data_IF_058981909525
#
_entry.id   IF_058981909525
#
_cell.length_a   1.000
_cell.length_b   1.000
_cell.length_c   1.000
_cell.angle_alpha   90.00
_cell.angle_beta   90.00
_cell.angle_gamma   90.00
#
_symmetry.space_group_name_H-M   'P 1'
#
loop_
_entity.id
_entity.type
_entity.pdbx_description
1 polymer ?
#
# COMPACT_ATOMS: atom_id res chain seq x y z
N UNK A 1 0.11 3.88 -12.15
CA UNK A 1 1.49 4.37 -10.90
C UNK A 1 2.17 3.17 -10.56
N UNK A 2 1.80 1.97 -10.03
CA UNK A 2 2.46 0.99 -10.04
C UNK A 2 3.45 0.33 -11.21
N UNK A 3 2.70 0.36 -12.69
CA UNK A 3 3.65 0.54 -13.96
C UNK A 3 4.54 1.65 -13.85
N UNK A 4 4.32 2.87 -13.84
CA UNK A 4 5.75 4.05 -13.82
C UNK A 4 6.76 3.63 -12.63
N UNK A 5 6.07 3.50 -11.46
CA UNK A 5 7.33 3.01 -10.91
C UNK A 5 8.47 1.76 -11.49
N UNK A 6 7.45 0.70 -11.85
CA UNK A 6 8.51 -0.34 -11.95
C UNK A 6 9.22 -0.10 -13.43
N UNK A 7 8.80 0.45 -14.15
CA UNK A 7 8.70 0.49 -15.54
C UNK A 7 9.95 1.93 -15.47
N UNK A 8 9.46 2.99 -15.46
CA UNK A 8 10.08 4.13 -15.16
C UNK A 8 11.29 4.27 -14.17
N UNK A 9 10.54 4.89 -12.76
CA UNK A 9 11.70 4.51 -11.68
C UNK A 9 12.19 3.72 -11.52
N UNK A 10 12.10 2.54 -11.12
CA UNK A 10 12.87 1.33 -11.23
C UNK A 10 13.92 1.17 -12.48
N UNK A 11 13.28 0.30 -13.32
CA UNK A 11 14.25 -0.04 -14.34
C UNK A 11 14.99 1.13 -15.56
N UNK A 12 14.14 2.67 -15.34
CA UNK A 12 15.26 3.62 -16.48
C UNK A 12 15.79 4.04 -15.57
N UNK A 13 15.60 4.44 -14.32
CA UNK A 13 16.84 5.44 -13.31
C UNK A 13 17.32 4.33 -12.16
N UNK A 14 16.62 4.13 -11.06
CA UNK A 14 17.45 3.15 -10.06
C UNK A 14 17.96 1.82 -10.28
N UNK A 15 18.09 1.16 -11.24
CA UNK A 15 19.03 0.75 -12.00
C UNK A 15 20.34 0.46 -11.47
N UNK A 16 20.60 1.37 -12.09
CA UNK A 16 21.60 2.28 -12.48
C UNK A 16 22.85 2.92 -10.75
N UNK A 17 21.88 2.72 -10.20
CA UNK A 17 21.92 3.22 -8.47
C UNK A 17 22.26 1.50 -7.79
N UNK A 18 20.96 0.69 -7.60
CA UNK A 18 20.95 0.21 -7.08
C UNK A 18 20.38 -1.17 -7.65
N UNK A 19 21.19 -2.48 -8.32
CA UNK A 19 20.98 -3.55 -8.83
C UNK A 19 19.55 -4.43 -8.39
N UNK A 20 19.36 -4.05 -6.81
CA UNK A 20 18.04 -5.03 -6.91
C UNK A 20 16.76 -4.14 -7.29
N UNK A 21 16.88 -2.57 -7.69
CA UNK A 21 15.77 -2.21 -8.49
C UNK A 21 15.35 -3.30 -9.60
N UNK A 22 16.15 -3.97 -10.37
CA UNK A 22 15.67 -5.30 -11.20
C UNK A 22 14.50 -5.59 -10.89
N UNK A 23 14.68 -5.97 -9.91
CA UNK A 23 13.62 -7.25 -9.12
C UNK A 23 12.54 -6.43 -8.88
N UNK A 24 12.75 -4.93 -7.99
CA UNK A 24 11.82 -4.19 -7.86
C UNK A 24 10.86 -3.41 -8.54
N UNK A 25 11.74 -3.58 -9.87
CA UNK A 25 10.66 -3.30 -11.16
C UNK A 25 9.96 -4.41 -11.53
N UNK A 26 10.33 -5.60 -11.57
CA UNK A 26 9.37 -6.47 -12.18
C UNK A 26 8.58 -6.61 -10.92
N UNK A 27 8.12 -6.81 -9.90
CA UNK A 27 7.31 -6.54 -8.63
C UNK A 27 6.41 -5.64 -8.65
N UNK A 28 6.81 -3.67 -8.80
CA UNK A 28 5.58 -3.22 -9.17
C UNK A 28 5.29 -3.69 -10.19
N UNK A 29 5.46 -3.93 -11.59
CA UNK A 29 4.51 -4.27 -12.82
C UNK A 29 3.72 -5.34 -12.55
N UNK A 30 4.46 -6.25 -11.81
CA UNK A 30 3.67 -7.54 -11.35
C UNK A 30 2.32 -6.92 -10.87
N UNK A 31 2.56 -6.03 -9.41
CA UNK A 31 1.20 -5.54 -8.56
C UNK A 31 0.51 -4.69 -9.62
N UNK A 32 0.99 -3.51 -10.65
CA UNK A 32 0.09 -3.22 -11.32
C UNK A 32 -0.91 -4.25 -12.24
N UNK A 33 -0.51 -5.45 -12.95
CA UNK A 33 -0.85 -6.79 -13.46
C UNK A 33 -1.94 -7.01 -12.61
N UNK A 34 -1.99 -7.21 -11.02
CA UNK A 34 -2.25 -7.74 -9.99
C UNK A 34 -3.75 -6.59 -9.91
N UNK A 35 -3.31 -5.42 -9.85
CA UNK A 35 -4.61 -4.35 -9.48
C UNK A 35 -5.38 -4.54 -10.91
N UNK A 36 -4.83 -4.41 -11.92
CA UNK A 36 -5.55 -4.06 -13.32
C UNK A 36 -6.85 -5.25 -13.26
N UNK A 37 -5.89 -6.61 -13.36
CA UNK A 37 -6.80 -8.06 -13.51
C UNK A 37 -8.07 -8.03 -12.15
N UNK A 38 -7.83 -7.51 -10.78
CA UNK A 38 -8.86 -8.00 -9.60
C UNK A 38 -10.05 -7.42 -10.30
N UNK A 39 -10.45 -6.87 -10.96
CA UNK A 39 -12.11 -6.49 -11.19
C UNK A 39 -12.92 -7.61 -11.93
N UNK A 40 -11.84 -7.87 -12.81
CA UNK A 40 -11.99 -8.98 -13.98
C UNK A 40 -12.03 -10.20 -13.02
N UNK A 41 -11.04 -10.65 -11.93
CA UNK A 41 -11.46 -12.08 -11.08
C UNK A 41 -11.84 -12.41 -10.19
N UNK A 42 -12.44 -10.95 -9.41
CA UNK A 42 -13.35 -10.71 -8.49
C UNK A 42 -14.82 -9.90 -9.02
N UNK A 43 -15.33 -10.09 -9.60
CA UNK A 43 -16.50 -9.68 -9.83
C UNK A 43 -17.03 -8.72 -9.15
N UNK A 44 -17.23 -9.10 -7.55
CA UNK A 44 -17.90 -8.59 -6.70
C UNK A 44 -16.70 -7.59 -5.37
N UNK A 45 -15.34 -7.38 -6.43
CA UNK A 45 -14.35 -6.38 -5.90
C UNK A 45 -14.99 -5.11 -6.25
N UNK A 46 -15.40 -4.35 -5.21
CA UNK A 46 -15.72 -3.21 -5.64
C UNK A 46 -15.63 -2.14 -4.22
N UNK A 47 -15.02 -0.96 -4.34
CA UNK A 47 -14.72 -0.60 -3.14
C UNK A 47 -16.02 0.59 -2.86
N UNK A 48 -16.41 0.26 -1.03
CA UNK A 48 -17.61 0.86 -1.09
C UNK A 48 -17.02 1.40 0.52
N UNK A 49 -16.85 2.21 0.54
CA UNK A 49 -16.31 2.73 1.51
C UNK A 49 -17.58 3.48 2.66
N UNK A 50 -17.52 3.12 3.51
CA UNK A 50 -18.27 3.05 4.79
C UNK A 50 -18.37 3.99 6.44
N UNK A 51 -19.26 4.22 6.77
CA UNK A 51 -18.96 4.96 8.29
C UNK A 51 -18.11 4.57 9.49
N UNK A 52 -16.96 3.97 9.16
CA UNK A 52 -15.92 2.48 9.74
C UNK A 52 -14.45 3.61 10.14
N UNK A 53 -14.04 3.15 11.04
CA UNK A 53 -12.28 3.55 11.57
C UNK A 53 -11.56 3.10 10.30
N UNK A 54 -11.82 1.93 9.69
CA UNK A 54 -11.18 1.16 8.25
C UNK A 54 -11.25 2.39 6.91
N UNK A 55 -12.31 2.86 6.68
CA UNK A 55 -12.58 3.77 5.69
C UNK A 55 -11.75 4.57 5.84
N UNK A 56 -11.97 5.38 7.68
CA UNK A 56 -11.62 6.85 7.81
C UNK A 56 -9.97 6.89 7.19
N UNK A 57 -9.37 5.51 7.92
CA UNK A 57 -7.56 4.91 8.02
C UNK A 57 -7.20 5.50 6.63
N UNK A 58 -7.96 4.44 5.61
CA UNK A 58 -7.95 4.25 4.02
C UNK A 58 -7.90 5.71 3.46
N UNK A 59 -8.84 6.67 3.72
CA UNK A 59 -8.92 7.68 2.91
C UNK A 59 -7.88 8.82 3.76
N UNK A 60 -7.30 9.09 4.89
CA UNK A 60 -6.22 9.65 5.18
C UNK A 60 -5.27 8.96 4.98
N UNK A 61 -5.20 7.86 4.90
CA UNK A 61 -3.37 7.47 3.76
C UNK A 61 -3.57 8.11 2.48
N UNK A 62 -4.63 8.09 1.91
CA UNK A 62 -5.00 8.34 0.68
C UNK A 62 -4.47 9.82 -0.04
N UNK A 63 -5.25 10.87 1.10
CA UNK A 63 -5.09 11.98 1.35
C UNK A 63 -3.53 12.51 1.66
N UNK A 64 -3.05 11.66 2.94
CA UNK A 64 -1.55 11.86 2.91
C UNK A 64 -0.64 12.25 2.12
N UNK A 65 -0.89 10.87 1.14
CA UNK A 65 0.17 10.20 0.10
C UNK A 65 -0.36 11.43 -1.27
N UNK A 66 -1.23 11.96 -1.60
CA UNK A 66 -1.72 12.94 -2.56
C UNK A 66 -1.09 14.62 -1.87
N UNK A 67 -1.35 14.54 -0.71
CA UNK A 67 -1.60 15.97 -0.59
C UNK A 67 -0.01 16.58 0.49
N UNK A 68 -0.13 15.87 1.54
CA UNK A 68 0.92 15.82 2.73
C UNK A 68 2.35 15.52 2.41
N UNK A 69 2.18 14.59 1.74
CA UNK A 69 3.71 13.86 1.35
C UNK A 69 4.12 14.75 0.02
N UNK A 70 3.88 15.19 -0.66
CA UNK A 70 3.70 16.27 -1.42
C UNK A 70 4.40 17.77 -1.19
N UNK A 71 3.76 18.03 0.03
CA UNK A 71 3.85 19.42 0.82
C UNK A 71 5.21 19.12 1.44
N UNK A 72 5.49 18.21 2.23
CA UNK A 72 6.75 17.82 2.61
C UNK A 72 7.81 17.54 1.96
N UNK A 73 7.56 17.11 1.16
CA UNK A 73 8.74 17.10 0.00
C UNK A 73 9.19 18.55 -0.43
N UNK A 74 8.23 19.21 -0.84
CA UNK A 74 8.60 19.83 -1.21
C UNK A 74 9.28 20.77 0.32
N UNK A 75 8.77 21.51 0.51
CA UNK A 75 9.18 21.91 2.68
C UNK A 75 10.62 21.31 2.79
N UNK A 76 11.12 20.44 2.77
CA UNK A 76 12.29 19.88 2.92
C UNK A 76 13.34 19.92 1.75
N UNK A 77 13.07 20.46 0.85
CA UNK A 77 13.50 21.41 -0.35
C UNK A 77 14.75 20.45 -0.64
N UNK A 78 13.87 19.32 -1.49
CA UNK A 78 13.76 18.35 -2.60
C UNK A 78 13.07 19.62 -3.99
N UNK A 79 13.70 19.84 -4.96
CA UNK A 79 12.98 20.19 -6.01
C UNK A 79 13.54 19.63 -6.91
N UNK A 80 12.17 19.67 -8.38
CA UNK A 80 11.78 18.62 -8.86
C UNK A 80 13.31 18.92 -9.89
N UNK A 81 13.82 17.71 -10.35
CA UNK A 81 13.06 16.21 -10.15
C UNK A 81 13.80 15.34 -9.21
N UNK A 82 14.29 15.86 -8.35
CA UNK A 82 14.74 14.81 -6.82
C UNK A 82 12.96 14.96 -5.92
N UNK A 83 11.83 15.69 -6.24
CA UNK A 83 10.67 15.27 -5.86
C UNK A 83 10.36 14.03 -5.75
N UNK A 84 10.00 13.30 -4.93
CA UNK A 84 9.34 11.72 -4.94
C UNK A 84 7.82 12.16 -5.23
N UNK A 85 7.02 12.68 -6.19
CA UNK A 85 5.61 12.80 -7.04
C UNK A 85 5.03 11.82 -6.39
N UNK A 86 3.76 11.68 -5.97
CA UNK A 86 2.59 10.72 -6.17
C UNK A 86 2.43 10.46 -7.54
N UNK A 87 2.81 9.14 -7.83
CA UNK A 87 2.68 8.34 -8.89
C UNK A 87 3.76 8.29 -9.98
N UNK A 88 4.81 8.74 -9.28
CA UNK A 88 5.85 8.50 -9.95
C UNK A 88 7.10 8.09 -8.89
N UNK A 89 6.92 8.42 -7.85
CA UNK A 89 7.79 7.87 -6.76
C UNK A 89 7.28 6.73 -6.04
N UNK A 90 7.87 5.18 -5.82
CA UNK A 90 7.34 4.08 -4.97
C UNK A 90 6.68 4.64 -3.73
N UNK A 91 7.26 5.59 -2.57
CA UNK A 91 6.69 5.59 -1.31
C UNK A 91 5.22 5.91 -1.41
N UNK A 92 5.05 7.02 -1.86
CA UNK A 92 3.49 7.47 -1.97
C UNK A 92 2.46 6.81 -2.55
N UNK A 93 3.56 5.99 -4.03
CA UNK A 93 2.34 5.34 -4.34
C UNK A 93 1.78 3.87 -3.72
N UNK A 94 2.70 3.49 -2.57
CA UNK A 94 2.49 2.58 -2.23
C UNK A 94 1.41 3.26 -1.22
N UNK A 95 1.90 4.14 -0.36
CA UNK A 95 0.73 4.47 1.05
C UNK A 95 -0.72 4.42 0.23
N UNK A 96 -1.05 5.19 -0.54
CA UNK A 96 -2.23 5.40 -1.25
C UNK A 96 -3.02 4.09 -1.93
N UNK A 97 -2.19 3.61 -2.51
CA UNK A 97 -2.44 1.89 -2.96
C UNK A 97 -3.35 1.71 -1.88
N UNK A 98 -2.45 1.20 -0.88
CA UNK A 98 -2.74 0.56 0.80
C UNK A 98 -4.27 1.24 1.14
N UNK A 99 -4.27 2.71 1.31
CA UNK A 99 -5.15 3.34 1.65
C UNK A 99 -6.43 3.05 1.43
N UNK A 100 -6.42 3.21 -0.72
CA UNK A 100 -7.36 3.15 -1.33
C UNK A 100 -7.81 1.22 -1.69
N UNK A 101 -6.81 0.48 -1.15
CA UNK A 101 -7.48 -1.23 -0.28
C UNK A 101 -8.13 -1.32 0.45
N UNK A 102 -7.90 -0.19 1.37
CA UNK A 102 -8.32 -0.91 2.57
C UNK A 102 -10.12 -0.23 2.51
N UNK A 103 -10.55 0.07 1.27
CA UNK A 103 -11.95 0.71 1.45
C UNK A 103 -12.98 -0.39 0.41
N UNK A 104 -11.71 -1.42 0.06
CA UNK A 104 -12.62 -2.39 -0.72
C UNK A 104 -12.74 -3.81 0.04
N UNK A 105 -13.34 -4.79 -0.32
CA UNK A 105 -13.41 -6.16 0.56
C UNK A 105 -12.13 -6.87 1.33
N UNK A 106 -12.26 -7.10 2.19
CA UNK A 106 -10.62 -7.22 2.87
C UNK A 106 -10.56 -8.86 1.97
N UNK A 107 -10.88 -9.98 1.69
CA UNK A 107 -10.90 -10.82 0.94
C UNK A 107 -10.21 -10.98 -0.51
N UNK A 108 -10.45 -10.14 -0.84
CA UNK A 108 -9.63 -9.88 -2.27
C UNK A 108 -8.86 -8.47 -1.97
N UNK A 109 -8.65 -8.10 -0.82
CA UNK A 109 -7.86 -6.11 -0.98
C UNK A 109 -6.60 -7.18 0.40
N UNK A 110 -6.46 -8.53 0.62
CA UNK A 110 -5.32 -8.98 1.05
C UNK A 110 -4.69 -9.56 0.63
N UNK A 111 -4.72 -10.27 -0.32
CA UNK A 111 -3.99 -10.79 -1.89
C UNK A 111 -3.39 -9.48 -2.35
N UNK A 112 -3.98 -8.34 -2.43
CA UNK A 112 -3.44 -7.20 -3.49
C UNK A 112 -2.23 -6.51 -2.75
N UNK A 113 -2.82 -6.45 -1.05
CA UNK A 113 -2.00 -5.79 -0.14
C UNK A 113 -0.75 -6.38 0.18
N UNK A 114 -0.24 -7.32 -0.53
CA UNK A 114 0.94 -8.66 -0.33
C UNK A 114 2.25 -7.54 -0.51
N UNK A 115 2.06 -7.36 -2.00
CA UNK A 115 3.50 -6.28 -2.94
C UNK A 115 3.79 -5.11 -1.58
N UNK A 116 2.70 -4.16 -1.76
CA UNK A 116 2.52 -2.87 -0.94
C UNK A 116 3.00 -3.16 0.51
N UNK A 117 2.74 -3.90 0.93
CA UNK A 117 3.45 -4.30 2.97
C UNK A 117 4.91 -4.90 2.37
N UNK A 118 4.87 -5.73 1.94
CA UNK A 118 6.44 -6.02 1.52
C UNK A 118 7.35 -4.79 1.04
N UNK A 119 6.61 -3.85 0.28
CA UNK A 119 7.36 -2.68 -0.13
C UNK A 119 7.38 -1.78 0.87
N UNK A 120 6.24 -1.48 2.00
CA UNK A 120 6.54 -0.66 3.45
C UNK A 120 7.57 -0.96 4.39
N UNK A 121 8.42 -2.27 4.29
CA UNK A 121 9.51 -2.83 5.12
C UNK A 121 10.36 -2.10 4.38
N UNK A 122 10.77 -2.41 2.82
CA UNK A 122 11.59 -1.78 2.46
C UNK A 122 12.09 -0.71 2.53
N UNK A 123 10.71 0.22 1.80
CA UNK A 123 11.30 1.54 1.70
C UNK A 123 11.17 2.26 3.08
N UNK A 124 10.42 1.81 4.25
CA UNK A 124 10.41 2.37 5.49
C UNK A 124 11.60 2.04 6.05
N UNK A 125 12.35 1.21 6.22
CA UNK A 125 13.80 0.92 6.42
C UNK A 125 14.34 1.40 5.79
N UNK A 126 14.51 2.21 4.86
CA UNK A 126 15.29 3.11 4.09
C UNK A 126 14.87 4.39 4.60
N UNK A 127 13.51 4.60 4.81
CA UNK A 127 13.29 5.98 5.27
C UNK A 127 14.20 6.52 6.83
N UNK A 128 13.91 5.41 7.86
CA UNK A 128 14.34 5.39 9.28
C UNK A 128 16.03 5.40 9.11
N UNK A 129 16.80 4.76 8.33
CA UNK A 129 18.03 4.95 8.16
C UNK A 129 18.53 6.04 7.32
N UNK A 130 17.48 6.48 6.45
CA UNK A 130 18.50 8.10 5.81
C UNK A 130 17.50 9.08 6.34
N UNK A 131 16.67 9.11 7.62
CA UNK A 131 15.84 10.21 8.17
C UNK A 131 14.88 11.00 7.08
N UNK A 132 14.45 10.22 6.62
CA UNK A 132 13.37 11.23 4.95
C UNK A 132 11.79 10.97 5.77
N UNK A 133 11.39 11.89 6.49
CA UNK A 133 10.53 11.85 7.64
C UNK A 133 8.99 11.74 6.19
N UNK A 134 9.12 12.73 5.25
CA UNK A 134 8.16 11.98 4.04
C UNK A 134 7.37 10.58 4.00
N UNK A 135 8.54 10.25 4.23
CA UNK A 135 8.41 8.35 3.92
C UNK A 135 8.04 7.74 5.52
N UNK A 136 7.77 8.38 6.34
CA UNK A 136 7.25 7.96 7.54
C UNK A 136 5.97 7.23 7.41
N UNK A 137 4.85 7.59 7.00
CA UNK A 137 3.58 7.17 6.45
C UNK A 137 3.73 5.66 5.67
N UNK A 138 4.57 5.62 5.38
CA UNK A 138 5.11 3.90 5.00
C UNK A 138 4.61 2.91 6.35
N UNK A 139 5.55 3.44 7.45
CA UNK A 139 5.08 2.83 8.89
C UNK A 139 3.89 3.06 9.24
N UNK A 140 3.05 4.01 9.16
CA UNK A 140 1.77 4.28 9.25
C UNK A 140 0.58 3.33 7.88
N UNK A 141 1.19 3.20 7.40
CA UNK A 141 0.35 2.45 6.07
C UNK A 141 0.69 0.57 6.71
N UNK A 142 1.61 0.61 6.59
CA UNK A 142 2.32 -0.74 7.38
C UNK A 142 1.49 -1.51 8.97
N UNK A 143 1.44 -0.55 9.93
CA UNK A 143 0.20 -0.54 10.94
C UNK A 143 -0.66 -0.61 10.68
N UNK A 144 -1.58 0.59 9.95
CA UNK A 144 -3.05 0.19 9.60
C UNK A 144 -3.36 -1.05 8.87
N UNK A 145 -2.21 -1.76 7.85
CA UNK A 145 -2.56 -2.97 7.49
C UNK A 145 -2.85 -4.13 8.41
N UNK A 146 -1.37 -4.74 9.09
CA UNK A 146 -1.69 -5.62 10.18
C UNK A 146 -2.45 -5.18 11.34
N UNK A 147 -3.16 -3.94 11.98
CA UNK A 147 -3.96 -3.67 12.75
C UNK A 147 -5.65 -4.25 12.21
N UNK A 148 -5.90 -3.90 11.15
CA UNK A 148 -6.93 -4.42 10.52
C UNK A 148 -6.98 -5.96 9.87
N UNK A 149 -5.97 -6.84 9.81
CA UNK A 149 -5.47 -7.87 9.21
C UNK A 149 -5.76 -8.76 10.25
N UNK A 150 -4.95 -8.09 11.69
CA UNK A 150 -5.02 -8.55 13.17
C UNK A 150 -6.86 -8.98 12.85
N UNK A 151 -7.47 -7.54 13.15
CA UNK A 151 -8.99 -7.74 13.59
C UNK A 151 -10.21 -8.89 12.48
N UNK A 152 -9.51 -8.40 11.05
CA UNK A 152 -10.34 -9.80 10.43
C UNK A 152 -9.82 -11.20 10.55
N UNK A 153 -9.10 -11.11 11.01
CA UNK A 153 -8.63 -12.79 11.40
C UNK A 153 -9.36 -13.04 13.00
N UNK A 154 -9.51 -12.49 13.70
CA UNK A 154 -10.09 -12.61 15.14
C UNK A 154 -11.62 -12.60 15.06
N UNK A 155 -12.21 -12.05 14.07
CA UNK A 155 -13.11 -11.79 13.76
C UNK A 155 -13.69 -13.21 13.25
N UNK A 156 -13.13 -13.58 12.30
CA UNK A 156 -13.20 -14.64 11.18
C UNK A 156 -12.98 -16.32 12.41
N UNK A 157 -12.21 -15.91 13.43
CA UNK A 157 -11.92 -16.99 14.27
C UNK A 157 -12.95 -17.31 15.32
N UNK A 158 -13.72 -16.35 16.12
CA UNK A 158 -14.96 -16.05 16.34
C UNK A 158 -15.88 -16.84 15.89
N UNK A 159 -15.87 -16.54 14.63
CA UNK A 159 -17.54 -16.56 14.26
C UNK A 159 -16.59 -18.39 13.55
N UNK A 160 -16.11 -18.89 13.30
CA UNK A 160 -16.20 -19.91 13.18
C UNK A 160 -16.12 -21.19 14.18
N UNK A 161 -15.89 -20.64 15.42
CA UNK A 161 -15.71 -21.09 16.97
C UNK A 161 -17.17 -21.46 17.32
N UNK A 162 -18.02 -19.94 17.31
CA UNK A 162 -19.41 -20.08 17.62
C UNK A 162 -20.27 -20.96 17.00
N UNK A 163 -19.97 -21.03 15.74
CA UNK A 163 -20.76 -22.03 14.66
C UNK A 163 -20.49 -23.53 15.34
N UNK A 164 -19.00 -23.79 14.91
CA UNK A 164 -18.75 -25.31 15.92
C UNK A 164 -19.27 -25.43 17.07
N UNK A 165 -19.85 -24.71 18.04
CA UNK A 165 -20.35 -25.17 18.67
C UNK A 165 -22.01 -25.35 18.64
N UNK A 166 -22.66 -24.39 18.04
CA UNK A 166 -24.08 -24.73 18.21
C UNK A 166 -24.04 -26.09 16.98
N UNK A 167 -23.15 -26.34 16.24
CA UNK A 167 -23.58 -27.83 15.55
C UNK A 167 -23.45 -29.20 16.34
N UNK A 168 -23.07 -28.98 17.81
CA UNK A 168 -22.50 -30.09 18.93
C UNK A 168 -23.95 -30.24 19.82
N UNK A 169 -25.33 -29.33 19.89
CA UNK A 169 -26.30 -29.37 20.49
C UNK A 169 -27.04 -29.41 19.54
#
# INVERSE_FOLDING_TARGET
MFLVNGVGYHWSFFTSINPAAQIFGAVFVLQALLLAAAPFVSPGFRLAPSIDVRTVAGLALAAYAILIYQVLGWLFGHVYPAVPLFGIAPCPTTIFTIGILLLGPWHVARWLLLIPVIWTIIGGSAALLLNVPQDYGLLAAFLAVLAFGAANWFHARIGRRMVKANSRS
#
